data_IF_883492062879
#
_entry.id   IF_883492062879
#
_cell.length_a   1.000
_cell.length_b   1.000
_cell.length_c   1.000
_cell.angle_alpha   90.00
_cell.angle_beta   90.00
_cell.angle_gamma   90.00
#
_symmetry.space_group_name_H-M   'P 1'
#
loop_
_entity.id
_entity.type
_entity.pdbx_description
1 polymer ?
#
# COMPACT_ATOMS: atom_id res chain seq x y z
N UNK A 1 -15.67 -4.46 0.79
CA UNK A 1 -14.85 -3.71 0.61
C UNK A 1 -14.73 -2.19 2.26
N UNK A 2 -13.38 -1.88 2.38
CA UNK A 2 -13.61 -0.99 3.07
C UNK A 2 -12.71 0.54 2.04
N UNK A 3 -13.40 1.47 2.44
CA UNK A 3 -12.58 2.46 1.67
C UNK A 3 -11.23 3.22 2.68
N UNK A 4 -9.98 3.60 2.10
CA UNK A 4 -9.17 3.31 2.39
C UNK A 4 -8.45 5.47 1.99
N UNK A 5 -8.44 6.12 2.96
CA UNK A 5 -8.25 7.60 2.81
C UNK A 5 -6.58 7.90 1.83
N UNK A 6 -6.32 9.33 1.81
CA UNK A 6 -5.15 9.22 1.34
C UNK A 6 -4.21 9.20 2.64
N UNK A 7 -4.57 9.92 3.57
CA UNK A 7 -3.33 10.08 4.66
C UNK A 7 -3.20 8.71 5.41
N UNK A 8 -4.46 7.31 5.07
CA UNK A 8 -3.78 5.74 5.54
C UNK A 8 -3.55 4.98 4.76
N UNK A 9 -3.85 5.73 3.27
CA UNK A 9 -2.99 5.08 2.23
C UNK A 9 -1.45 5.94 2.22
N UNK A 10 -1.31 6.94 2.75
CA UNK A 10 0.49 7.52 2.91
C UNK A 10 1.00 6.62 4.17
N UNK A 11 0.25 6.71 5.18
CA UNK A 11 1.12 5.81 6.42
C UNK A 11 1.42 4.62 6.37
N UNK A 12 0.63 3.73 5.55
CA UNK A 12 0.40 2.52 4.78
C UNK A 12 1.79 2.01 3.97
N UNK A 13 1.67 3.19 3.27
CA UNK A 13 3.03 2.71 1.81
C UNK A 13 4.59 3.71 2.32
N UNK A 14 4.41 4.62 3.62
CA UNK A 14 5.40 4.87 4.22
C UNK A 14 5.80 3.65 5.51
N UNK A 15 5.06 3.00 5.81
CA UNK A 15 5.91 1.61 6.81
C UNK A 15 6.33 1.10 5.81
N UNK A 16 5.64 0.54 4.37
CA UNK A 16 6.22 -0.77 3.47
C UNK A 16 7.39 -0.10 3.10
N UNK A 17 7.87 1.06 2.52
CA UNK A 17 8.94 1.40 2.23
C UNK A 17 10.15 1.52 3.73
N UNK A 18 9.62 2.48 4.95
CA UNK A 18 10.40 2.16 5.39
C UNK A 18 10.99 0.75 6.40
N UNK A 19 9.94 0.46 7.06
CA UNK A 19 10.47 -1.29 7.35
C UNK A 19 9.75 -2.22 6.56
N UNK A 20 9.19 -2.67 5.71
CA UNK A 20 8.97 -3.70 4.86
C UNK A 20 7.24 -3.77 5.18
N UNK A 21 6.99 -5.20 3.87
CA UNK A 21 6.01 -5.58 3.98
C UNK A 21 5.05 -6.10 5.36
N UNK A 22 5.21 -6.50 6.31
CA UNK A 22 4.90 -6.80 7.39
C UNK A 22 5.15 -5.61 8.22
N UNK A 23 5.67 -4.45 8.40
CA UNK A 23 5.14 -3.30 9.03
C UNK A 23 3.85 -2.03 8.64
N UNK A 24 3.88 -2.53 7.01
CA UNK A 24 2.84 -2.22 6.44
C UNK A 24 1.84 -2.70 6.98
N UNK A 25 1.70 -3.87 6.82
CA UNK A 25 0.23 -4.94 7.60
C UNK A 25 -0.09 -4.67 8.88
N UNK A 26 0.95 -4.00 9.82
CA UNK A 26 0.33 -3.86 11.70
C UNK A 26 0.24 -2.43 11.02
N UNK A 27 0.41 -1.46 10.30
CA UNK A 27 -0.27 -0.32 10.09
C UNK A 27 -1.18 -0.34 9.22
N UNK A 28 -1.51 -1.04 8.65
CA UNK A 28 -3.19 -1.69 8.13
C UNK A 28 -3.53 -2.33 8.85
N UNK A 29 -3.38 -2.93 10.01
CA UNK A 29 -4.20 -3.34 10.97
C UNK A 29 -4.83 -2.70 12.11
N UNK A 30 -3.96 -0.99 12.15
CA UNK A 30 -4.88 -0.18 13.08
C UNK A 30 -5.82 0.50 12.54
N UNK A 31 -5.90 0.52 11.56
CA UNK A 31 -7.10 1.66 10.41
C UNK A 31 -8.30 -0.01 9.92
N UNK A 32 -7.88 -0.85 9.94
CA UNK A 32 -8.67 -1.70 9.68
C UNK A 32 -8.39 -3.09 10.17
N UNK A 33 -9.31 -3.34 10.96
CA UNK A 33 -9.61 -5.09 11.78
C UNK A 33 -9.28 -6.40 10.89
N UNK A 34 -8.11 -6.53 9.95
CA UNK A 34 -8.26 -7.26 9.19
C UNK A 34 -7.46 -8.45 9.79
N UNK A 35 -7.68 -9.52 10.42
CA UNK A 35 -7.31 -10.62 10.85
C UNK A 35 -6.36 -11.62 9.94
N UNK A 36 -7.10 -12.25 8.83
CA UNK A 36 -6.37 -12.55 7.88
C UNK A 36 -5.26 -12.23 7.62
N UNK A 37 -3.96 -12.73 7.35
CA UNK A 37 -2.69 -12.65 6.99
C UNK A 37 -2.48 -12.07 5.56
N UNK A 38 -2.82 -13.07 4.36
CA UNK A 38 -3.05 -12.87 3.16
C UNK A 38 -4.37 -12.35 2.53
N UNK A 39 -5.04 -11.68 2.94
CA UNK A 39 -6.11 -10.92 3.05
C UNK A 39 -5.26 -9.14 3.40
N UNK A 40 -4.29 -8.87 3.95
CA UNK A 40 -3.72 -7.91 5.03
C UNK A 40 -2.77 -7.57 4.30
N UNK A 41 -2.30 -8.36 3.83
CA UNK A 41 -0.93 -8.70 2.83
C UNK A 41 -1.27 -8.30 1.15
N UNK A 42 -2.40 -8.68 0.41
CA UNK A 42 -3.04 -8.20 -0.18
C UNK A 42 -3.31 -6.80 -0.80
N UNK A 43 -4.35 -6.65 0.62
CA UNK A 43 -4.59 -4.92 0.96
C UNK A 43 -3.47 -4.17 0.69
N UNK A 44 -2.51 -4.56 1.50
CA UNK A 44 -0.95 -3.27 1.78
C UNK A 44 -0.46 -3.32 0.23
N UNK A 45 -0.32 -4.75 -0.46
CA UNK A 45 0.41 -4.49 -1.74
C UNK A 45 -0.40 -3.69 -3.08
N UNK A 46 -1.94 -4.01 -2.76
CA UNK A 46 -2.76 -2.96 -3.66
C UNK A 46 -2.86 -1.28 -3.47
N UNK A 47 -2.68 -0.85 -2.17
CA UNK A 47 -2.36 0.39 -1.38
C UNK A 47 -0.74 0.93 -1.96
N UNK A 48 0.09 -0.06 -2.12
CA UNK A 48 1.43 0.65 -2.34
C UNK A 48 1.36 0.47 -3.63
N UNK A 49 0.40 -0.23 -4.40
CA UNK A 49 0.43 0.38 -5.86
C UNK A 49 0.12 1.01 -6.52
N UNK A 50 -0.93 2.04 -5.37
CA UNK A 50 -1.75 2.99 -5.96
C UNK A 50 -1.22 4.40 -5.84
N UNK A 51 -0.13 4.46 -4.60
CA UNK A 51 0.86 5.35 -4.62
C UNK A 51 1.91 5.46 -5.65
N UNK A 52 2.40 4.81 -6.25
CA UNK A 52 3.27 4.26 -7.81
C UNK A 52 2.20 5.40 -8.82
N UNK A 53 2.96 6.97 -8.91
CA UNK A 53 2.32 7.01 -10.15
C UNK A 53 2.51 6.26 -11.37
N UNK A 54 1.41 6.39 -12.17
CA UNK A 54 1.88 5.75 -13.33
C UNK A 54 3.41 6.25 -13.79
N UNK A 55 3.92 5.19 -13.78
CA UNK A 55 5.51 5.76 -14.37
C UNK A 55 5.20 5.88 -15.72
N UNK A 56 5.26 7.49 -16.52
CA UNK A 56 5.29 7.61 -17.35
C UNK A 56 6.65 6.31 -18.63
N UNK A 57 5.81 5.58 -19.00
CA UNK A 57 7.06 4.58 -19.95
C UNK A 57 7.84 5.91 -20.62
N UNK A 58 9.20 5.44 -20.56
CA UNK A 58 10.06 6.91 -21.99
C UNK A 58 9.56 5.76 -23.04
N UNK A 59 9.07 6.85 -23.09
CA UNK A 59 8.51 7.18 -24.99
C UNK A 59 10.35 7.30 -25.76
N UNK A 60 10.65 6.27 -25.91
CA UNK A 60 12.14 5.99 -26.73
C UNK A 60 11.54 6.96 -28.05
N UNK A 61 12.33 7.97 -28.51
CA UNK A 61 12.28 9.09 -29.95
C UNK A 61 12.60 7.95 -31.27
N UNK A 62 12.14 7.75 -31.92
CA UNK A 62 12.56 6.47 -33.19
C UNK A 62 13.10 7.83 -34.22
#
# INVERSE_FOLDING_TARGET
>A
MFSVSQDEAAAIQRAFHESGEWAAVVELRRHFHIQDNVNALNAVRSIVRWAQPPHPSPISPV
#
